data_IF_350959616395
#
_entry.id   IF_350959616395
#
_cell.length_a   1.000
_cell.length_b   1.000
_cell.length_c   1.000
_cell.angle_alpha   90.00
_cell.angle_beta   90.00
_cell.angle_gamma   90.00
#
_symmetry.space_group_name_H-M   'P 1'
#
loop_
_entity.id
_entity.type
_entity.pdbx_description
1 polymer ?
#
# COMPACT_ATOMS: atom_id res chain seq x y z
N UNK A 1 7.25 5.31 -40.98
CA UNK A 1 6.09 5.01 -39.73
C UNK A 1 5.84 4.29 -39.01
N UNK A 2 6.78 3.63 -38.36
CA UNK A 2 6.32 2.26 -37.65
C UNK A 2 5.72 2.73 -35.97
N UNK A 3 4.73 2.77 -35.30
CA UNK A 3 4.20 2.85 -34.61
C UNK A 3 4.45 1.71 -33.37
N UNK A 4 5.80 2.19 -32.62
CA UNK A 4 5.84 0.95 -31.52
C UNK A 4 4.62 1.68 -30.04
N UNK A 5 3.13 0.77 -30.37
CA UNK A 5 2.13 0.07 -29.05
C UNK A 5 3.21 -0.48 -28.06
N UNK A 6 3.90 -0.10 -27.20
CA UNK A 6 4.74 -0.85 -26.23
C UNK A 6 3.06 -1.31 -25.27
N UNK A 7 2.82 -2.42 -25.37
CA UNK A 7 1.86 -3.30 -24.51
C UNK A 7 2.61 -3.26 -23.23
N UNK A 8 2.02 -2.39 -22.56
CA UNK A 8 2.08 -2.77 -21.09
C UNK A 8 1.91 -4.57 -20.88
N UNK A 9 2.18 -5.14 -21.62
CA UNK A 9 1.91 -6.72 -20.93
C UNK A 9 3.36 -7.17 -19.98
N UNK A 10 1.98 -7.02 -18.59
CA UNK A 10 2.24 -7.60 -17.16
C UNK A 10 3.47 -8.51 -17.05
N UNK A 11 4.63 -8.30 -17.02
CA UNK A 11 5.85 -9.88 -16.65
C UNK A 11 5.23 -10.53 -15.65
N UNK A 12 4.96 -11.98 -15.77
CA UNK A 12 4.28 -12.69 -14.71
C UNK A 12 5.10 -13.55 -14.02
N UNK A 13 6.47 -13.11 -14.48
CA UNK A 13 7.58 -13.87 -13.56
C UNK A 13 7.68 -13.31 -12.36
N UNK A 14 7.28 -11.73 -12.53
CA UNK A 14 7.51 -10.96 -10.74
C UNK A 14 6.20 -10.82 -10.44
N UNK A 15 5.26 -12.01 -10.58
CA UNK A 15 4.23 -11.76 -9.88
C UNK A 15 3.68 -12.85 -8.98
N UNK A 16 3.10 -13.21 -7.65
CA UNK A 16 2.42 -14.51 -7.39
C UNK A 16 1.06 -13.75 -6.56
N UNK A 17 -0.26 -15.20 -7.25
CA UNK A 17 -1.05 -14.79 -6.00
C UNK A 17 -1.39 -15.83 -4.76
N UNK A 18 -1.43 -15.69 -3.40
CA UNK A 18 -1.50 -16.73 -2.54
C UNK A 18 -2.73 -16.50 -1.81
N UNK A 19 -3.22 -17.33 -0.99
CA UNK A 19 -4.10 -17.96 -0.54
C UNK A 19 -4.20 -17.46 1.23
N UNK A 20 -5.12 -16.72 1.80
CA UNK A 20 -5.21 -16.61 3.19
C UNK A 20 -3.67 -15.50 3.57
N UNK A 21 -2.46 -16.15 3.09
CA UNK A 21 -1.29 -16.02 4.33
C UNK A 21 -0.34 -16.47 2.77
N UNK A 22 1.28 -15.44 3.15
CA UNK A 22 1.75 -15.86 3.10
C UNK A 22 2.74 -17.39 2.77
N UNK A 23 3.16 -17.59 1.82
CA UNK A 23 4.11 -19.10 2.35
C UNK A 23 5.28 -18.93 3.39
N UNK A 24 5.99 -20.01 3.06
CA UNK A 24 7.20 -19.93 4.17
C UNK A 24 8.33 -19.31 3.37
N UNK A 25 8.52 -19.59 1.66
CA UNK A 25 9.64 -18.94 1.05
C UNK A 25 9.14 -17.61 1.19
N UNK A 26 7.86 -16.94 1.07
CA UNK A 26 7.83 -15.11 0.53
C UNK A 26 7.78 -14.76 1.83
N UNK A 27 7.53 -15.40 3.03
CA UNK A 27 8.10 -15.21 3.84
C UNK A 27 9.34 -14.99 4.39
N UNK A 28 10.57 -15.98 3.83
CA UNK A 28 11.79 -15.96 4.55
C UNK A 28 12.05 -14.36 2.96
N UNK A 29 11.95 -14.31 1.74
CA UNK A 29 11.91 -13.43 0.90
C UNK A 29 11.58 -12.02 1.81
N UNK A 30 10.77 -11.61 2.47
CA UNK A 30 10.28 -10.69 2.98
C UNK A 30 10.87 -10.29 4.04
N UNK A 31 11.32 -11.03 5.17
CA UNK A 31 11.93 -11.05 6.12
C UNK A 31 13.77 -10.24 5.44
N UNK A 32 14.13 -10.69 4.45
CA UNK A 32 15.48 -10.58 3.79
C UNK A 32 15.37 -9.04 2.93
N UNK A 33 14.30 -8.40 3.32
CA UNK A 33 14.60 -7.07 3.05
C UNK A 33 14.23 -5.56 3.68
N UNK A 34 14.67 -4.67 3.67
CA UNK A 34 14.25 -3.51 4.70
C UNK A 34 12.95 -2.96 4.75
N UNK A 35 12.79 -3.05 3.21
CA UNK A 35 11.22 -2.01 2.71
C UNK A 35 10.62 -2.76 2.11
N UNK A 36 9.18 -2.96 2.17
CA UNK A 36 8.08 -3.48 0.85
C UNK A 36 6.77 -2.16 0.57
N UNK A 37 6.59 -1.82 -0.09
CA UNK A 37 5.26 -1.46 -0.32
C UNK A 37 4.11 -2.25 -0.26
N UNK A 38 3.12 -1.60 -0.16
CA UNK A 38 1.58 -1.88 0.46
C UNK A 38 0.52 -1.69 0.14
N UNK A 39 -0.44 -2.48 -0.04
CA UNK A 39 -1.81 -1.85 -0.64
C UNK A 39 -2.89 -2.61 0.14
N UNK A 40 -4.33 -2.22 -0.15
CA UNK A 40 -4.96 -3.16 0.15
C UNK A 40 -6.35 -2.80 -0.09
N UNK A 41 -7.28 -4.25 -0.57
CA UNK A 41 -8.58 -3.81 -1.38
C UNK A 41 -9.69 -4.48 -0.97
N UNK A 42 -10.69 -3.42 -0.49
CA UNK A 42 -11.41 -3.93 0.26
C UNK A 42 -12.85 -3.54 -0.73
N UNK A 43 -14.37 -4.49 0.22
CA UNK A 43 -15.47 -3.42 -0.66
C UNK A 43 -16.22 -2.56 -0.89
N UNK A 44 -15.63 -1.58 0.07
CA UNK A 44 -15.95 -0.52 0.55
C UNK A 44 -14.66 0.28 1.02
N UNK A 45 -15.30 1.46 1.40
CA UNK A 45 -14.40 2.78 2.69
C UNK A 45 -14.37 2.69 4.10
N UNK A 46 -15.05 1.59 4.38
CA UNK A 46 -16.26 2.21 6.00
C UNK A 46 -14.86 1.12 7.12
N UNK A 47 -13.85 1.18 7.67
CA UNK A 47 -13.89 0.07 8.57
C UNK A 47 -14.64 -0.35 9.44
N UNK A 48 -14.67 -1.28 10.02
CA UNK A 48 -15.43 -2.48 10.25
C UNK A 48 -16.66 -2.66 9.56
N UNK A 49 -17.35 -1.48 8.64
CA UNK A 49 -18.37 -2.71 7.62
C UNK A 49 -17.99 -3.19 6.47
N UNK A 50 -16.49 -2.96 5.81
CA UNK A 50 -16.60 -3.25 4.43
C UNK A 50 -15.26 -4.35 4.74
N UNK A 51 -15.08 -5.09 4.44
CA UNK A 51 -14.56 -6.03 4.65
C UNK A 51 -12.77 -6.12 3.72
N UNK A 52 -11.95 -6.57 3.98
CA UNK A 52 -10.62 -6.46 3.65
C UNK A 52 -10.58 -7.43 2.68
N UNK A 53 -10.48 -7.72 1.40
CA UNK A 53 -10.32 -8.47 0.17
C UNK A 53 -8.84 -8.98 -0.41
N UNK A 54 -8.18 -8.33 -0.44
CA UNK A 54 -6.81 -8.44 -1.18
C UNK A 54 -5.63 -7.51 -0.47
N UNK A 55 -4.41 -8.04 0.04
CA UNK A 55 -3.26 -7.18 0.27
C UNK A 55 -2.08 -7.45 -0.48
N UNK A 56 -1.93 -6.31 -1.39
CA UNK A 56 -0.66 -6.41 -2.31
C UNK A 56 0.54 -5.89 -1.44
N UNK A 57 1.80 -6.91 -1.55
CA UNK A 57 3.35 -6.70 -1.07
C UNK A 57 3.96 -6.73 -2.07
N UNK A 58 5.45 -5.21 -2.42
CA UNK A 58 6.15 -5.40 -3.47
C UNK A 58 7.59 -5.22 -2.51
N UNK A 59 8.58 -6.02 -3.12
CA UNK A 59 9.82 -5.82 -2.85
C UNK A 59 10.44 -5.22 -3.23
N UNK A 60 11.90 -4.63 -2.96
CA UNK A 60 12.81 -3.48 -3.68
C UNK A 60 13.27 -4.21 -4.97
N UNK A 61 13.30 -5.67 -5.91
CA UNK A 61 13.23 -6.09 -6.61
C UNK A 61 12.37 -6.05 -7.66
N UNK A 62 10.73 -5.47 -6.99
CA UNK A 62 9.87 -5.17 -7.81
C UNK A 62 8.95 -6.54 -7.76
N UNK A 63 9.25 -7.82 -7.41
CA UNK A 63 8.62 -8.52 -7.34
C UNK A 63 6.81 -8.29 -6.52
N UNK A 64 5.94 -8.84 -6.63
CA UNK A 64 4.92 -8.35 -6.35
C UNK A 64 4.06 -9.76 -5.86
N UNK A 65 3.52 -9.79 -4.75
CA UNK A 65 2.31 -10.96 -3.92
C UNK A 65 1.31 -10.35 -3.92
N UNK A 66 0.14 -10.84 -4.29
CA UNK A 66 -1.12 -10.71 -3.95
C UNK A 66 -1.60 -11.56 -3.43
N UNK A 67 -2.22 -11.26 -1.89
CA UNK A 67 -2.46 -12.38 -1.15
C UNK A 67 -4.18 -11.99 -0.38
N UNK A 68 -4.75 -13.47 -1.27
CA UNK A 68 -6.71 -13.26 -1.25
C UNK A 68 -7.00 -13.76 0.10
N UNK A 69 -7.85 -12.74 0.58
CA UNK A 69 -8.30 -12.28 2.12
C UNK A 69 -9.72 -12.99 2.03
N UNK A 70 -10.10 -14.18 2.35
CA UNK A 70 -11.11 -14.83 2.48
C UNK A 70 -12.41 -14.42 3.44
N UNK A 71 -13.85 -14.21 3.05
CA UNK A 71 -14.59 -14.07 4.18
C UNK A 71 -14.54 -14.97 5.81
N UNK A 72 -14.46 -14.04 6.63
CA UNK A 72 -14.31 -15.03 8.48
C UNK A 72 -13.02 -15.66 8.39
N UNK A 73 -11.98 -14.93 7.62
CA UNK A 73 -10.63 -14.67 7.72
C UNK A 73 -9.88 -14.13 8.86
N UNK A 74 -9.46 -14.67 9.95
CA UNK A 74 -9.33 -13.51 11.12
C UNK A 74 -7.73 -13.62 11.29
N UNK A 75 -7.18 -14.47 10.79
CA UNK A 75 -5.20 -14.70 11.18
C UNK A 75 -4.49 -14.55 9.52
N UNK A 76 -3.31 -14.55 9.77
CA UNK A 76 -2.70 -14.21 8.79
C UNK A 76 -1.11 -14.54 10.03
N UNK A 77 -0.86 -15.26 10.05
CA UNK A 77 0.83 -15.25 11.45
C UNK A 77 1.95 -14.71 10.24
N UNK A 78 2.38 -15.53 9.00
CA UNK A 78 3.35 -14.83 8.37
C UNK A 78 3.15 -13.38 7.87
N UNK A 79 1.89 -13.03 7.46
CA UNK A 79 2.15 -11.78 7.05
C UNK A 79 2.25 -10.83 8.45
N UNK A 80 1.85 -11.12 9.52
CA UNK A 80 1.72 -10.74 10.63
C UNK A 80 3.38 -10.08 11.27
N UNK A 81 4.00 -11.97 10.94
CA UNK A 81 5.64 -11.15 11.06
C UNK A 81 5.98 -10.21 10.31
N UNK A 82 5.92 -10.24 8.54
CA UNK A 82 6.72 -9.19 8.13
C UNK A 82 5.80 -7.69 8.67
N UNK A 83 4.95 -7.50 8.67
CA UNK A 83 4.01 -6.53 9.01
C UNK A 83 4.53 -5.69 10.47
N UNK A 84 4.92 -6.23 11.12
CA UNK A 84 5.10 -6.15 12.60
C UNK A 84 6.67 -5.96 13.04
N UNK A 85 7.56 -6.26 11.85
CA UNK A 85 9.07 -6.34 11.97
C UNK A 85 9.24 -4.99 11.66
N UNK A 86 10.07 -4.42 12.75
CA UNK A 86 10.40 -3.72 13.32
C UNK A 86 11.95 -3.01 12.13
N UNK A 87 12.37 -3.96 11.69
CA UNK A 87 13.95 -3.55 10.39
C UNK A 87 13.37 -3.28 8.65
N UNK A 88 11.46 -3.58 8.88
CA UNK A 88 11.14 -3.36 7.45
C UNK A 88 9.99 -2.28 7.28
N UNK A 89 10.78 -1.08 6.66
CA UNK A 89 9.68 -0.19 6.52
C UNK A 89 8.47 -0.33 5.52
N UNK A 90 7.19 -0.19 6.05
CA UNK A 90 6.12 -0.25 5.35
C UNK A 90 5.80 0.92 4.46
N UNK A 91 5.86 0.75 3.21
CA UNK A 91 5.45 2.03 2.13
C UNK A 91 4.49 1.65 1.63
N UNK A 92 3.33 2.98 2.36
CA UNK A 92 1.99 3.11 1.95
C UNK A 92 1.25 4.15 1.00
N UNK A 93 0.23 4.22 -0.11
CA UNK A 93 -0.15 5.35 -0.20
C UNK A 93 -1.45 5.76 0.61
N UNK A 94 -1.42 6.59 1.40
CA UNK A 94 -2.46 6.83 2.84
C UNK A 94 -2.84 5.66 3.59
N UNK A 95 -1.25 5.39 4.25
CA UNK A 95 -1.41 4.24 4.97
C UNK A 95 -2.38 4.09 6.52
N UNK A 96 -3.17 5.59 6.50
CA UNK A 96 -4.27 5.18 7.72
C UNK A 96 -5.29 4.43 7.48
N UNK A 97 -5.63 4.34 6.07
CA UNK A 97 -6.59 2.80 5.62
C UNK A 97 -6.01 2.08 5.97
N UNK A 98 -4.85 1.16 4.81
CA UNK A 98 -4.21 0.10 5.22
C UNK A 98 -4.18 -0.54 6.20
N UNK A 99 -3.82 0.43 7.15
CA UNK A 99 -3.64 0.27 8.55
C UNK A 99 -4.22 -0.55 9.35
N UNK A 100 -5.32 0.31 9.61
CA UNK A 100 -6.76 0.22 9.70
C UNK A 100 -7.47 -1.22 9.52
N UNK A 101 -7.21 -1.69 8.01
CA UNK A 101 -7.97 -2.80 7.50
C UNK A 101 -7.07 -3.96 8.36
N UNK A 102 -6.14 -3.83 7.73
CA UNK A 102 -4.71 -4.72 8.84
C UNK A 102 -5.27 -5.15 10.22
N UNK A 103 -5.60 -4.39 10.82
CA UNK A 103 -5.12 -4.21 12.16
C UNK A 103 -6.62 -5.03 12.16
N UNK A 104 -7.57 -4.07 11.89
CA UNK A 104 -9.08 -4.57 12.08
C UNK A 104 -9.33 -6.15 11.71
N UNK A 105 -8.21 -6.53 10.50
CA UNK A 105 -8.85 -8.12 10.01
C UNK A 105 -8.38 -9.19 11.05
N UNK A 106 -6.86 -8.52 11.07
CA UNK A 106 -5.99 -9.58 11.61
C UNK A 106 -5.35 -9.22 13.29
N UNK A 107 -5.44 -8.67 13.83
CA UNK A 107 -5.04 -7.35 14.44
C UNK A 107 -3.64 -7.60 14.51
N UNK A 108 -3.11 -7.03 13.25
CA UNK A 108 -1.72 -6.32 13.12
C UNK A 108 -1.35 -5.23 13.43
N UNK A 109 -0.20 -4.57 14.20
CA UNK A 109 0.59 -3.64 14.99
C UNK A 109 1.35 -3.29 13.67
N UNK A 110 0.86 -2.33 12.68
CA UNK A 110 1.96 -2.20 11.46
C UNK A 110 3.27 -1.33 11.57
N UNK A 111 4.00 -1.72 11.98
CA UNK A 111 5.27 -0.72 12.14
C UNK A 111 6.40 -1.18 11.67
N UNK A 112 7.88 -0.83 11.25
CA UNK A 112 7.31 0.79 11.13
C UNK A 112 6.60 1.49 9.41
N UNK A 113 6.24 2.87 9.41
CA UNK A 113 5.29 3.30 8.55
C UNK A 113 5.79 4.43 8.11
N UNK A 114 5.62 4.69 6.71
CA UNK A 114 5.91 5.40 5.78
C UNK A 114 4.99 5.77 4.85
N UNK A 115 4.17 6.76 4.71
CA UNK A 115 2.86 6.99 3.92
C UNK A 115 3.21 8.24 2.72
N UNK A 116 3.41 7.56 1.72
CA UNK A 116 3.43 8.74 0.45
C UNK A 116 2.92 9.95 0.25
N UNK A 117 1.14 9.81 0.63
CA UNK A 117 0.78 10.93 0.70
C UNK A 117 0.59 11.96 1.70
N UNK A 118 1.13 11.72 2.57
CA UNK A 118 1.58 12.52 3.70
C UNK A 118 2.81 12.76 3.50
N UNK A 119 3.99 12.33 3.01
CA UNK A 119 5.25 12.74 2.58
C UNK A 119 5.15 13.33 1.30
N UNK A 120 4.26 13.39 0.33
CA UNK A 120 3.51 13.88 -0.94
C UNK A 120 3.36 15.65 -0.65
N UNK A 121 1.86 15.94 0.59
CA UNK A 121 1.68 16.83 0.98
C UNK A 121 2.50 17.64 1.31
N UNK A 122 3.82 17.29 2.75
CA UNK A 122 4.37 17.87 2.82
C UNK A 122 5.87 18.21 1.89
N UNK A 123 6.35 17.73 0.96
CA UNK A 123 7.15 18.18 0.26
C UNK A 123 6.65 18.74 -1.32
N UNK A 124 5.58 18.79 -1.74
CA UNK A 124 4.94 19.19 -2.86
C UNK A 124 3.89 20.05 -2.24
N UNK A 125 4.20 21.05 -1.79
CA UNK A 125 3.18 22.20 -1.86
C UNK A 125 2.64 23.03 -2.35
N UNK A 126 3.77 22.88 -4.14
CA UNK A 126 3.00 23.71 -5.13
C UNK A 126 2.01 23.06 -5.31
N UNK A 127 1.15 21.93 -5.49
CA UNK A 127 0.28 21.35 -5.56
C UNK A 127 -0.92 20.37 -4.87
N UNK A 128 -1.78 20.67 -5.36
CA UNK A 128 -2.96 19.99 -4.68
C UNK A 128 -3.15 18.40 -4.98
N UNK A 129 -2.49 18.05 -5.63
CA UNK A 129 -2.88 16.63 -6.52
C UNK A 129 -1.53 15.20 -5.47
N UNK A 130 -2.29 14.88 -4.83
CA UNK A 130 -1.41 13.79 -3.80
C UNK A 130 -1.92 13.10 -4.18
N UNK A 131 -2.60 12.39 -5.01
CA UNK A 131 -3.08 11.09 -5.34
C UNK A 131 -2.29 9.91 -5.98
N UNK A 132 -2.24 8.88 -5.58
CA UNK A 132 -1.40 8.16 -6.06
C UNK A 132 -0.84 8.16 -7.93
N UNK A 133 -1.90 8.31 -8.54
CA UNK A 133 -1.97 8.46 -10.25
C UNK A 133 -0.83 9.96 -10.46
N UNK A 134 -1.27 10.58 -9.62
CA UNK A 134 -1.08 11.89 -10.32
C UNK A 134 0.74 11.95 -9.59
N UNK A 135 1.04 11.32 -8.20
CA UNK A 135 2.19 11.43 -7.51
C UNK A 135 3.31 10.16 -8.15
N UNK A 136 2.79 9.02 -9.25
CA UNK A 136 3.60 8.37 -9.96
C UNK A 136 3.87 8.89 -11.33
N UNK A 137 2.84 9.31 -11.88
CA UNK A 137 2.91 10.53 -13.04
C UNK A 137 3.56 11.43 -13.12
N UNK A 138 3.91 12.11 -12.00
CA UNK A 138 4.91 13.26 -11.90
C UNK A 138 6.34 12.51 -11.17
N UNK A 139 6.55 11.82 -10.68
CA UNK A 139 7.91 11.30 -10.14
C UNK A 139 8.25 10.07 -10.43
N UNK A 140 8.00 9.64 -11.26
CA UNK A 140 8.20 8.33 -13.05
C UNK A 140 7.60 8.78 -14.10
N UNK A 141 6.86 9.49 -14.23
CA UNK A 141 6.16 9.72 -15.98
C UNK A 141 5.37 8.08 -16.33
N UNK A 142 5.04 7.64 -15.42
CA UNK A 142 4.37 6.66 -15.59
C UNK A 142 2.51 6.87 -15.26
N UNK A 143 1.97 6.44 -16.18
CA UNK A 143 0.08 6.58 -16.39
C UNK A 143 -0.15 5.52 -15.99
N UNK A 144 -0.53 5.26 -14.41
CA UNK A 144 -1.00 4.58 -14.06
C UNK A 144 -2.73 4.25 -14.46
N UNK A 145 -3.33 2.89 -14.81
CA UNK A 145 -4.61 2.91 -15.74
C UNK A 145 -5.65 2.86 -14.08
N UNK A 146 -6.36 3.40 -14.11
CA UNK A 146 -7.62 3.43 -12.61
C UNK A 146 -8.78 2.43 -12.97
N UNK A 147 -9.04 2.05 -14.67
CA UNK A 147 -9.95 1.36 -14.54
C UNK A 147 -10.80 0.46 -14.02
N UNK A 148 -10.21 -0.52 -13.06
CA UNK A 148 -10.32 -1.50 -12.19
C UNK A 148 -10.58 -1.02 -10.60
N UNK A 149 -10.35 0.46 -10.56
CA UNK A 149 -10.17 0.39 -8.91
C UNK A 149 -11.81 0.64 -8.40
N UNK A 150 -12.55 0.39 -8.97
CA UNK A 150 -14.33 0.43 -8.65
C UNK A 150 -14.85 -1.09 -8.92
N UNK A 151 -13.60 -1.84 -8.70
CA UNK A 151 -14.09 -3.61 -9.31
C UNK A 151 -14.85 -4.10 -8.05
N UNK A 152 -15.69 -5.58 -8.33
CA UNK A 152 -15.81 -6.01 -7.59
C UNK A 152 -14.65 -6.82 -6.78
N UNK A 153 -14.13 -6.58 -5.24
CA UNK A 153 -12.91 -7.16 -5.03
C UNK A 153 -13.60 -7.99 -4.11
N UNK A 154 -14.80 -8.67 -3.65
CA UNK A 154 -15.79 -9.10 -2.96
C UNK A 154 -15.58 -10.87 -3.42
N UNK A 155 -15.18 -10.74 -4.90
CA UNK A 155 -14.85 -11.96 -5.21
C UNK A 155 -13.18 -12.68 -5.01
N UNK A 156 -12.77 -12.45 -4.35
CA UNK A 156 -11.57 -12.70 -4.16
C UNK A 156 -11.07 -14.45 -4.68
N UNK A 157 -11.95 -15.35 -4.82
CA UNK A 157 -11.77 -16.30 -5.65
C UNK A 157 -12.02 -16.00 -7.25
N UNK A 158 -12.16 -15.64 -7.43
CA UNK A 158 -12.07 -15.08 -8.98
C UNK A 158 -11.93 -13.58 -10.04
N UNK A 159 -10.45 -13.46 -8.78
CA UNK A 159 -9.99 -11.97 -9.38
C UNK A 159 -9.82 -12.00 -10.97
N UNK A 160 -10.07 -10.97 -11.61
CA UNK A 160 -9.62 -10.97 -13.16
C UNK A 160 -8.16 -10.71 -13.28
N UNK A 161 -7.26 -11.19 -14.35
CA UNK A 161 -6.06 -10.38 -14.85
C UNK A 161 -5.75 -8.82 -14.67
N UNK A 162 -7.11 -8.66 -15.01
CA UNK A 162 -7.26 -6.75 -15.30
C UNK A 162 -6.91 -5.99 -13.60
N UNK A 163 -8.23 -7.24 -12.99
CA UNK A 163 -7.62 -6.32 -11.45
C UNK A 163 -6.83 -6.89 -10.89
N UNK A 164 -5.81 -7.80 -11.00
CA UNK A 164 -4.42 -8.56 -10.38
C UNK A 164 -3.13 -6.95 -11.26
N UNK A 165 -3.91 -6.96 -12.16
CA UNK A 165 -2.57 -5.71 -13.00
C UNK A 165 -2.26 -4.67 -12.33
N UNK A 166 -4.11 -4.01 -12.42
CA UNK A 166 -4.55 -2.75 -11.48
C UNK A 166 -3.57 -2.47 -10.08
N UNK A 167 -4.22 -4.23 -9.33
CA UNK A 167 -3.32 -3.96 -7.81
C UNK A 167 -1.95 -4.58 -8.01
N UNK A 168 -1.30 -5.07 -8.54
CA UNK A 168 0.14 -4.82 -8.82
C UNK A 168 0.90 -3.66 -8.97
N UNK A 169 0.32 -2.65 -9.36
CA UNK A 169 0.43 -1.35 -10.03
C UNK A 169 0.64 0.07 -8.71
N UNK A 170 -0.57 -0.46 -8.31
CA UNK A 170 -0.47 0.55 -7.08
C UNK A 170 0.71 0.15 -5.92
N UNK A 171 1.01 -0.73 -6.03
CA UNK A 171 2.50 -1.27 -5.14
C UNK A 171 3.58 -1.30 -5.86
N UNK A 172 4.26 -1.25 -6.89
CA UNK A 172 5.17 -1.21 -7.98
C UNK A 172 5.93 -0.28 -7.94
N UNK A 173 5.64 1.09 -7.77
CA UNK A 173 5.99 2.30 -7.73
C UNK A 173 6.45 3.04 -6.75
N UNK A 174 5.80 2.50 -5.36
CA UNK A 174 5.93 3.06 -3.82
C UNK A 174 6.87 3.36 -3.83
N UNK A 175 8.03 2.10 -3.95
CA UNK A 175 9.29 2.15 -2.66
C UNK A 175 10.08 3.21 -3.66
N UNK A 176 10.27 3.28 -5.03
CA UNK A 176 11.11 4.45 -6.24
C UNK A 176 10.28 6.15 -5.60
N UNK A 177 8.45 6.37 -5.57
CA UNK A 177 8.28 7.31 -5.19
C UNK A 177 8.74 7.61 -3.91
N UNK A 178 8.88 6.76 -2.65
CA UNK A 178 9.00 7.31 -1.44
C UNK A 178 10.51 7.55 -1.53
N UNK A 179 11.88 7.14 -2.42
CA UNK A 179 13.01 7.59 -2.16
C UNK A 179 12.83 8.57 -2.78
N UNK A 180 12.43 9.25 -4.05
CA UNK A 180 12.10 10.25 -4.18
C UNK A 180 11.65 11.61 -3.38
N UNK A 181 10.68 11.12 -3.05
CA UNK A 181 9.82 12.00 -1.60
C UNK A 181 10.64 12.48 -0.26
N UNK A 182 11.84 11.40 -0.15
CA UNK A 182 12.64 11.66 1.09
C UNK A 182 13.81 12.62 0.57
N UNK A 183 13.90 12.65 -0.59
CA UNK A 183 15.26 14.01 -0.96
C UNK A 183 14.58 15.05 -1.16
N UNK A 184 13.11 15.11 -1.22
CA UNK A 184 12.57 16.26 -1.45
C UNK A 184 12.22 16.94 -0.05
N UNK A 185 11.69 16.04 1.01
CA UNK A 185 11.17 16.24 2.28
C UNK A 185 12.91 16.92 2.51
N UNK A 186 14.13 16.25 2.93
CA UNK A 186 15.14 16.68 3.46
C UNK A 186 15.52 18.08 2.57
N UNK A 187 15.64 18.05 1.29
CA UNK A 187 15.69 19.71 0.65
C UNK A 187 14.75 20.82 1.48
N UNK A 188 13.92 19.96 1.56
CA UNK A 188 12.89 21.45 2.34
C UNK A 188 12.85 21.15 3.69
N UNK A 189 13.95 21.03 4.46
CA UNK A 189 14.12 20.48 6.15
C UNK A 189 13.09 20.40 6.46
N UNK A 190 11.81 19.02 5.75
CA UNK A 190 10.58 18.75 6.38
C UNK A 190 10.65 17.09 6.85
N UNK A 191 12.04 16.52 6.77
CA UNK A 191 12.09 15.30 7.05
C UNK A 191 11.29 14.71 8.53
N UNK A 192 12.29 15.39 9.21
CA UNK A 192 11.92 15.63 10.73
C UNK A 192 10.32 15.34 11.50
N UNK A 193 9.35 16.23 10.47
CA UNK A 193 8.27 16.42 10.66
C UNK A 193 7.44 15.40 10.08
N UNK A 194 8.03 14.82 8.99
CA UNK A 194 7.57 13.86 8.02
C UNK A 194 7.50 12.72 9.01
N UNK A 195 8.31 12.25 9.69
CA UNK A 195 8.57 11.05 10.18
C UNK A 195 7.73 11.28 11.68
N UNK A 196 7.69 12.31 12.11
CA UNK A 196 6.75 12.73 13.32
C UNK A 196 5.09 12.19 12.90
N UNK A 197 4.81 12.86 11.61
CA UNK A 197 3.37 12.37 10.83
C UNK A 197 3.13 11.34 10.48
N UNK A 198 4.24 10.10 10.39
CA UNK A 198 4.02 8.64 10.33
C UNK A 198 3.75 7.98 11.77
N UNK A 199 4.67 8.14 12.26
CA UNK A 199 4.58 8.09 13.66
C UNK A 199 2.86 8.00 14.79
N UNK A 200 2.40 8.87 14.24
CA UNK A 200 0.78 9.26 14.45
C UNK A 200 -0.20 8.27 13.96
N UNK A 201 0.34 7.57 12.55
CA UNK A 201 -0.56 7.11 11.84
C UNK A 201 -1.26 5.79 12.92
N UNK A 202 -0.90 5.29 13.56
CA UNK A 202 -1.84 4.23 14.79
C UNK A 202 -2.33 4.95 15.67
N UNK A 203 -1.80 6.31 15.87
CA UNK A 203 -2.93 6.98 16.85
C UNK A 203 -4.53 6.80 15.68
N UNK A 204 -4.22 7.61 14.88
CA UNK A 204 -5.66 7.86 14.04
C UNK A 204 -6.13 6.44 13.25
N UNK A 205 -5.15 5.93 13.33
CA UNK A 205 -6.32 4.46 12.45
C UNK A 205 -6.78 4.31 14.12
N UNK A 206 -6.51 4.14 15.35
CA UNK A 206 -7.07 3.52 16.59
C UNK A 206 -8.47 4.12 16.61
N UNK A 207 -8.50 5.77 16.36
CA UNK A 207 -9.23 7.14 15.75
C UNK A 207 -10.36 6.45 15.11
N UNK A 208 -10.26 6.32 13.86
CA UNK A 208 -11.05 5.65 13.03
C UNK A 208 -12.00 4.31 13.46
N UNK A 209 -11.27 3.43 14.19
CA UNK A 209 -11.55 2.35 14.45
C UNK A 209 -12.56 2.03 15.65
N UNK A 210 -12.30 3.01 16.25
CA UNK A 210 -13.01 3.78 17.49
C UNK A 210 -14.32 4.92 17.41
N UNK A 211 -14.19 5.09 16.05
CA UNK A 211 -15.49 6.04 15.14
C UNK A 211 -15.06 7.21 16.17
N UNK A 212 -14.03 7.57 16.64
CA UNK A 212 -14.31 8.60 17.29
C UNK A 212 -13.79 9.91 15.88
N UNK A 213 -14.33 11.00 15.84
CA UNK A 213 -13.91 12.16 14.92
C UNK A 213 -13.89 13.03 15.70
N UNK A 214 -12.91 14.19 15.04
CA UNK A 214 -12.41 15.62 14.76
C UNK A 214 -11.90 16.02 16.10
N UNK A 215 -11.67 14.81 17.11
CA UNK A 215 -10.88 15.11 18.09
C UNK A 215 -9.82 16.07 18.47
N UNK A 216 -9.41 16.88 17.06
CA UNK A 216 -8.41 17.55 16.97
C UNK A 216 -8.71 18.86 15.96
N UNK A 217 -10.36 18.98 15.72
CA UNK A 217 -11.02 20.26 15.31
C UNK A 217 -11.83 21.24 16.55
N UNK A 218 -11.47 22.16 15.81
CA UNK A 218 -13.31 22.87 17.12
C UNK A 218 -14.45 22.72 16.52
#
# INVERSE_FOLDING_TARGET
>A
MSCLLSSNYMNLDNFQVCDQDLSDDLLSRYLGVNSIAVDTETMGLIPGRDRLCLIQLCDPSGFVTAIRVFRGQTEAPNLKKVMEDEQIEKVFHFARFDVAQLSQTFAIATQPIFCTKIASKLARTYTSSHGLKSLVQELEGIELDKTAQSSDWGNVANLTPKQLIYAANDVRYLLSVRDTLIVMLQREERWELAQKCFSCIPVFTALDLQQYKDIFEH
#
